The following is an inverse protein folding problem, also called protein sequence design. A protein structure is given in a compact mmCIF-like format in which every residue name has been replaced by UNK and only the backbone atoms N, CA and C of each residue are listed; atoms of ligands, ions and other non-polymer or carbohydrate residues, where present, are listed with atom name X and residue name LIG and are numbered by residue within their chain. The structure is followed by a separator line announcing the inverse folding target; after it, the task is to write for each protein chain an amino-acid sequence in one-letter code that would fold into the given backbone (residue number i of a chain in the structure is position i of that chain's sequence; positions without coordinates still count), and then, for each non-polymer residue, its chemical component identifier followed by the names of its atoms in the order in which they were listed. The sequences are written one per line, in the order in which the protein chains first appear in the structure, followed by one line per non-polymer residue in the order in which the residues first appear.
data_IF_930596555427
#
_entry.id   IF_930596555427
#
_cell.length_a   1.000
_cell.length_b   1.000
_cell.length_c   1.000
_cell.angle_alpha   90.00
_cell.angle_beta   90.00
_cell.angle_gamma   90.00
#
_symmetry.space_group_name_H-M   'P 1'
#
loop_
_entity.id
_entity.type
_entity.pdbx_description
1 polymer ?
2 polymer ?
3 polymer ?
4 non-polymer ?
5 non-polymer ?
6 non-polymer ?
7 water ?
#
loop_
_entity_poly.entity_id
_entity_poly.type
_entity_poly.pdbx_seq_one_letter_code
_entity_poly.pdbx_strand_id
2 'polydeoxyribonucleotide' '(DG)(DG)(DG)(DT)(DT)(DT)(DC)(DC)(DA)(DC)(DT)(DT)(DA)(DT)(DT)(DC)(DA)(DA)(DA)(DC)(DT)(DT)(DT)(DT)(DA)(DG)' ?
3 'polydeoxyribonucleotide' '(DC)(DC)(DT)(DA)(DA)(DA)(DA)(DG)(DT)(DT)(DT)(DG)(DA)(DA)(DT)(DA)(DA)(DG)(DT)(DG)(DG)(DA)(DA)(DA)(DC)(DC)' ?
#
# COMPACT_ATOMS: atom_id res chain seq x y z
N UNK A 5 16.05 12.49 -4.80
CA UNK A 5 16.37 11.11 -5.15
C UNK A 5 16.99 10.36 -3.97
N UNK A 6 18.32 10.28 -3.95
CA UNK A 6 19.07 9.64 -2.86
C UNK A 6 18.72 8.15 -2.82
N UNK A 7 18.64 7.58 -1.61
CA UNK A 7 18.60 6.15 -1.40
C UNK A 7 17.66 5.44 -2.37
N UNK A 8 18.11 4.29 -2.87
CA UNK A 8 17.31 3.42 -3.71
C UNK A 8 16.51 2.45 -2.84
N UNK A 9 15.49 1.82 -3.43
CA UNK A 9 14.56 0.98 -2.69
C UNK A 9 14.59 -0.43 -3.26
N UNK A 10 14.59 -1.42 -2.36
CA UNK A 10 14.60 -2.82 -2.77
C UNK A 10 13.33 -3.14 -3.57
N UNK A 11 13.45 -3.81 -4.71
CA UNK A 11 12.27 -4.00 -5.57
C UNK A 11 11.13 -4.74 -4.90
N UNK A 12 11.42 -5.77 -4.09
CA UNK A 12 10.34 -6.47 -3.40
C UNK A 12 9.71 -5.59 -2.33
N UNK A 13 10.52 -4.80 -1.63
CA UNK A 13 9.96 -3.80 -0.71
C UNK A 13 9.07 -2.84 -1.47
N UNK A 14 9.54 -2.38 -2.64
CA UNK A 14 8.74 -1.47 -3.46
C UNK A 14 7.43 -2.12 -3.88
N UNK A 15 7.47 -3.38 -4.29
CA UNK A 15 6.24 -4.07 -4.66
C UNK A 15 5.28 -4.15 -3.49
N UNK A 16 5.80 -4.47 -2.30
CA UNK A 16 4.95 -4.50 -1.12
C UNK A 16 4.33 -3.14 -0.82
N UNK A 17 5.11 -2.07 -0.98
CA UNK A 17 4.58 -0.73 -0.75
C UNK A 17 3.52 -0.38 -1.80
N UNK A 18 3.71 -0.82 -3.04
CA UNK A 18 2.70 -0.58 -4.07
C UNK A 18 1.43 -1.36 -3.79
N UNK A 19 1.56 -2.61 -3.34
CA UNK A 19 0.38 -3.38 -2.93
C UNK A 19 -0.44 -2.63 -1.90
N UNK A 20 0.21 -1.85 -1.04
CA UNK A 20 -0.49 -1.11 0.01
C UNK A 20 -1.00 0.23 -0.47
N UNK A 21 -0.13 1.06 -1.07
CA UNK A 21 -0.45 2.44 -1.36
C UNK A 21 -0.62 2.75 -2.85
N UNK A 22 -0.28 1.80 -3.74
CA UNK A 22 -0.30 2.07 -5.16
C UNK A 22 -1.70 2.09 -5.74
N UNK A 23 -1.77 2.49 -7.01
CA UNK A 23 -3.04 2.63 -7.70
C UNK A 23 -2.83 2.76 -9.20
N UNK A 24 -3.54 1.98 -9.99
CA UNK A 24 -3.47 2.06 -11.44
C UNK A 24 -4.63 2.91 -11.96
N UNK A 25 -4.38 3.63 -13.05
CA UNK A 25 -5.33 4.59 -13.58
C UNK A 25 -5.46 4.44 -15.08
N UNK A 26 -6.71 4.52 -15.57
CA UNK A 26 -6.99 4.53 -17.00
C UNK A 26 -8.08 5.58 -17.23
N UNK A 27 -7.68 6.72 -17.77
CA UNK A 27 -8.60 7.81 -18.05
C UNK A 27 -9.12 7.69 -19.47
N UNK A 28 -10.44 7.67 -19.61
CA UNK A 28 -11.11 7.72 -20.91
C UNK A 28 -11.95 8.98 -20.88
N UNK A 29 -11.47 10.03 -21.54
CA UNK A 29 -11.99 11.38 -21.37
C UNK A 29 -12.71 11.85 -22.63
N UNK A 30 -13.86 12.49 -22.43
CA UNK A 30 -14.53 13.18 -23.53
C UNK A 30 -13.59 14.23 -24.10
N UNK A 31 -13.40 14.19 -25.42
CA UNK A 31 -12.46 15.10 -26.07
C UNK A 31 -12.97 15.41 -27.47
N UNK A 32 -13.43 16.65 -27.68
CA UNK A 32 -13.91 17.04 -28.99
C UNK A 32 -12.81 17.05 -30.03
N UNK A 33 -11.56 17.29 -29.61
CA UNK A 33 -10.45 17.30 -30.54
C UNK A 33 -9.96 15.92 -30.93
N UNK A 34 -10.43 14.86 -30.27
CA UNK A 34 -10.02 13.51 -30.60
C UNK A 34 -10.84 12.97 -31.76
N UNK A 35 -10.17 12.40 -32.75
CA UNK A 35 -10.86 11.85 -33.92
C UNK A 35 -11.93 10.86 -33.50
N UNK A 36 -11.68 10.08 -32.45
CA UNK A 36 -12.65 9.11 -31.98
C UNK A 36 -13.55 9.66 -30.88
N UNK A 37 -13.40 10.94 -30.52
CA UNK A 37 -14.22 11.55 -29.50
C UNK A 37 -13.72 11.40 -28.08
N UNK A 38 -12.66 10.62 -27.85
CA UNK A 38 -12.13 10.40 -26.51
C UNK A 38 -10.60 10.38 -26.59
N UNK A 39 -9.97 10.86 -25.52
CA UNK A 39 -8.54 10.71 -25.33
C UNK A 39 -8.31 9.90 -24.05
N UNK A 40 -7.11 9.34 -23.93
CA UNK A 40 -6.81 8.40 -22.87
C UNK A 40 -5.52 8.77 -22.14
N UNK A 41 -5.42 8.29 -20.91
CA UNK A 41 -4.19 8.40 -20.12
C UNK A 41 -4.09 7.16 -19.25
N UNK A 42 -2.92 6.54 -19.26
CA UNK A 42 -2.68 5.28 -18.56
C UNK A 42 -1.46 5.43 -17.67
N UNK A 43 -1.52 4.87 -16.46
CA UNK A 43 -0.39 4.99 -15.57
C UNK A 43 -0.58 4.34 -14.22
N UNK A 44 0.28 4.75 -13.30
CA UNK A 44 0.36 4.25 -11.94
C UNK A 44 0.76 5.41 -11.04
N UNK A 45 0.23 5.43 -9.82
CA UNK A 45 0.43 6.60 -8.98
C UNK A 45 0.39 6.20 -7.51
N UNK A 46 1.09 6.99 -6.69
CA UNK A 46 1.08 6.85 -5.24
C UNK A 46 0.91 8.24 -4.63
N UNK A 47 -0.06 8.37 -3.73
CA UNK A 47 -0.31 9.62 -3.02
C UNK A 47 -0.08 9.40 -1.53
N UNK A 48 0.76 10.23 -0.94
CA UNK A 48 1.13 10.11 0.47
C UNK A 48 1.07 11.47 1.14
N UNK A 49 1.04 11.45 2.47
CA UNK A 49 1.21 12.67 3.24
C UNK A 49 2.54 13.32 2.89
N UNK A 50 2.57 14.66 2.96
CA UNK A 50 3.81 15.37 2.65
C UNK A 50 5.01 14.84 3.43
N UNK A 51 4.79 14.35 4.65
CA UNK A 51 5.89 13.90 5.48
C UNK A 51 6.68 12.77 4.84
N UNK A 52 6.09 12.04 3.90
CA UNK A 52 6.74 10.90 3.25
C UNK A 52 7.10 11.18 1.80
N UNK A 53 7.35 12.45 1.46
CA UNK A 53 7.77 12.78 0.11
C UNK A 53 9.04 12.05 -0.27
N UNK A 54 9.91 11.76 0.70
CA UNK A 54 11.17 11.09 0.41
C UNK A 54 10.95 9.69 -0.17
N UNK A 55 9.88 9.01 0.24
CA UNK A 55 9.53 7.72 -0.37
C UNK A 55 9.30 7.89 -1.86
N UNK A 56 8.48 8.87 -2.23
CA UNK A 56 8.19 9.10 -3.64
C UNK A 56 9.44 9.48 -4.41
N UNK A 57 10.33 10.26 -3.79
CA UNK A 57 11.59 10.59 -4.45
C UNK A 57 12.48 9.36 -4.58
N UNK A 58 12.48 8.50 -3.56
CA UNK A 58 13.28 7.28 -3.65
C UNK A 58 12.73 6.32 -4.69
N UNK A 59 11.40 6.16 -4.74
CA UNK A 59 10.80 5.36 -5.81
C UNK A 59 11.14 5.96 -7.17
N UNK A 60 11.06 7.28 -7.27
CA UNK A 60 11.33 7.95 -8.55
C UNK A 60 12.73 7.61 -9.06
N UNK A 61 13.73 7.71 -8.19
CA UNK A 61 15.10 7.43 -8.61
C UNK A 61 15.37 5.94 -8.74
N UNK A 62 14.54 5.09 -8.15
CA UNK A 62 14.70 3.65 -8.33
C UNK A 62 14.26 3.23 -9.73
N UNK A 63 13.17 3.82 -10.23
CA UNK A 63 12.67 3.52 -11.57
C UNK A 63 13.15 4.52 -12.62
N UNK A 64 13.51 5.73 -12.21
CA UNK A 64 13.90 6.78 -13.14
C UNK A 64 12.73 7.23 -14.00
N UNK A 65 11.51 7.18 -13.47
CA UNK A 65 10.31 7.63 -14.17
C UNK A 65 9.37 8.28 -13.17
N UNK A 66 8.38 8.99 -13.68
CA UNK A 66 7.32 9.54 -12.86
C UNK A 66 7.56 11.01 -12.53
N UNK A 67 6.46 11.69 -12.21
CA UNK A 67 6.47 13.10 -11.86
C UNK A 67 5.89 13.27 -10.46
N UNK A 68 6.54 14.10 -9.66
CA UNK A 68 6.10 14.38 -8.30
C UNK A 68 5.45 15.75 -8.27
N UNK A 69 4.33 15.85 -7.57
CA UNK A 69 3.59 17.11 -7.50
C UNK A 69 2.80 17.14 -6.20
N UNK A 70 2.41 18.34 -5.79
CA UNK A 70 1.52 18.49 -4.65
C UNK A 70 0.18 17.85 -4.94
N UNK A 71 -0.44 17.31 -3.88
CA UNK A 71 -1.79 16.72 -3.96
C UNK A 71 -2.58 17.34 -2.82
N UNK A 72 -3.00 18.59 -3.01
CA UNK A 72 -3.64 19.33 -1.94
C UNK A 72 -2.62 19.96 -1.01
N UNK A 73 -3.10 20.37 0.15
CA UNK A 73 -2.26 21.09 1.10
C UNK A 73 -1.40 20.17 1.96
N UNK A 74 -1.75 18.89 2.07
CA UNK A 74 -1.08 17.99 3.00
C UNK A 74 -0.52 16.73 2.35
N UNK A 75 -0.60 16.60 1.04
CA UNK A 75 -0.22 15.35 0.37
C UNK A 75 0.66 15.65 -0.83
N UNK A 76 1.29 14.58 -1.33
CA UNK A 76 2.14 14.65 -2.52
C UNK A 76 2.01 13.32 -3.25
N UNK A 77 2.15 13.37 -4.58
CA UNK A 77 1.90 12.21 -5.41
C UNK A 77 3.04 11.96 -6.38
N UNK A 78 3.32 10.69 -6.63
CA UNK A 78 4.14 10.26 -7.75
C UNK A 78 3.23 9.64 -8.80
N UNK A 79 3.31 10.16 -10.03
CA UNK A 79 2.48 9.68 -11.13
C UNK A 79 3.36 9.29 -12.31
N UNK A 80 3.07 8.14 -12.89
CA UNK A 80 3.74 7.66 -14.08
C UNK A 80 2.69 7.48 -15.16
N UNK A 81 2.65 8.41 -16.13
CA UNK A 81 1.75 8.28 -17.28
C UNK A 81 2.46 8.39 -18.63
N UNK A 82 3.70 8.88 -18.67
CA UNK A 82 4.47 8.86 -19.91
C UNK A 82 4.51 7.45 -20.48
N UNK A 83 3.97 7.27 -21.68
CA UNK A 83 3.68 5.92 -22.16
C UNK A 83 4.92 5.04 -22.18
N UNK A 84 6.03 5.55 -22.72
CA UNK A 84 7.24 4.73 -22.77
C UNK A 84 7.70 4.31 -21.38
N UNK A 85 7.54 5.18 -20.38
CA UNK A 85 7.96 4.86 -19.03
C UNK A 85 7.08 3.80 -18.38
N UNK A 86 5.90 3.52 -18.94
CA UNK A 86 5.07 2.46 -18.39
C UNK A 86 5.72 1.09 -18.58
N UNK A 87 6.59 0.94 -19.58
CA UNK A 87 7.35 -0.29 -19.73
C UNK A 87 8.14 -0.59 -18.47
N UNK A 88 8.71 0.45 -17.83
CA UNK A 88 9.41 0.25 -16.57
C UNK A 88 8.45 -0.33 -15.53
N UNK A 89 7.27 0.26 -15.40
CA UNK A 89 6.26 -0.25 -14.47
C UNK A 89 5.97 -1.72 -14.77
N UNK A 90 5.76 -2.03 -16.06
CA UNK A 90 5.43 -3.40 -16.43
C UNK A 90 6.59 -4.34 -16.12
N UNK A 91 7.81 -3.92 -16.45
CA UNK A 91 8.97 -4.79 -16.22
C UNK A 91 9.16 -5.05 -14.73
N UNK A 92 8.89 -4.06 -13.89
CA UNK A 92 9.05 -4.27 -12.45
C UNK A 92 8.05 -5.30 -11.93
N UNK A 93 6.76 -5.09 -12.21
CA UNK A 93 5.75 -5.96 -11.65
C UNK A 93 5.68 -7.32 -12.33
N UNK A 94 6.31 -7.47 -13.49
CA UNK A 94 6.51 -8.82 -14.03
C UNK A 94 7.55 -9.58 -13.23
N UNK A 95 8.63 -8.89 -12.84
CA UNK A 95 9.68 -9.54 -12.06
C UNK A 95 9.33 -9.63 -10.58
N UNK A 96 8.55 -8.68 -10.06
CA UNK A 96 8.19 -8.62 -8.64
C UNK A 96 6.69 -8.42 -8.52
N UNK A 97 5.91 -9.49 -8.67
CA UNK A 97 4.47 -9.34 -8.84
C UNK A 97 3.73 -8.98 -7.57
N UNK A 98 2.59 -8.30 -7.76
CA UNK A 98 1.69 -7.98 -6.66
C UNK A 98 0.97 -9.24 -6.19
N UNK A 99 0.40 -9.16 -4.98
CA UNK A 99 -0.24 -10.33 -4.39
C UNK A 99 -1.62 -10.02 -3.81
N UNK A 100 -1.99 -8.74 -3.77
CA UNK A 100 -3.33 -8.38 -3.33
C UNK A 100 -4.27 -8.34 -4.54
N UNK A 101 -5.53 -7.96 -4.30
CA UNK A 101 -6.47 -7.83 -5.40
C UNK A 101 -6.02 -6.77 -6.40
N UNK A 102 -5.15 -5.85 -5.98
CA UNK A 102 -4.60 -4.86 -6.89
C UNK A 102 -3.88 -5.50 -8.06
N UNK A 103 -3.42 -6.74 -7.92
CA UNK A 103 -2.86 -7.46 -9.06
C UNK A 103 -3.85 -7.52 -10.21
N UNK A 104 -5.14 -7.69 -9.90
CA UNK A 104 -6.14 -7.67 -10.94
C UNK A 104 -6.19 -6.35 -11.69
N UNK A 105 -5.96 -5.24 -10.98
CA UNK A 105 -5.94 -3.94 -11.64
C UNK A 105 -4.69 -3.77 -12.49
N UNK A 106 -3.55 -4.29 -12.01
CA UNK A 106 -2.34 -4.26 -12.83
C UNK A 106 -2.54 -5.06 -14.11
N UNK A 107 -3.17 -6.23 -14.03
CA UNK A 107 -3.39 -7.03 -15.23
C UNK A 107 -4.22 -6.25 -16.25
N UNK A 108 -5.24 -5.55 -15.79
CA UNK A 108 -6.03 -4.71 -16.69
C UNK A 108 -5.18 -3.55 -17.23
N UNK A 109 -4.36 -2.95 -16.37
CA UNK A 109 -3.40 -1.95 -16.82
C UNK A 109 -2.55 -2.48 -17.98
N UNK A 110 -2.15 -3.75 -17.91
CA UNK A 110 -1.37 -4.34 -19.00
C UNK A 110 -2.19 -4.41 -20.29
N UNK A 111 -3.42 -4.92 -20.20
CA UNK A 111 -4.26 -5.02 -21.39
C UNK A 111 -4.44 -3.65 -22.04
N UNK A 112 -4.71 -2.62 -21.23
CA UNK A 112 -4.84 -1.28 -21.77
C UNK A 112 -3.55 -0.83 -22.43
N UNK A 113 -2.40 -1.20 -21.85
CA UNK A 113 -1.11 -0.84 -22.45
C UNK A 113 -0.98 -1.44 -23.84
N UNK A 114 -1.29 -2.73 -23.98
CA UNK A 114 -1.18 -3.39 -25.28
C UNK A 114 -2.00 -2.67 -26.34
N UNK A 115 -3.25 -2.33 -26.01
CA UNK A 115 -4.11 -1.62 -26.96
C UNK A 115 -3.46 -0.32 -27.39
N UNK A 116 -2.96 0.47 -26.43
CA UNK A 116 -2.37 1.77 -26.76
C UNK A 116 -1.03 1.61 -27.46
N UNK A 117 -0.29 0.55 -27.18
CA UNK A 117 0.98 0.33 -27.87
C UNK A 117 0.74 0.16 -29.37
N UNK A 118 -0.31 -0.57 -29.75
CA UNK A 118 -0.68 -0.74 -31.15
C UNK A 118 -1.34 0.48 -31.75
N UNK A 119 -1.53 1.55 -30.97
CA UNK A 119 -2.23 2.76 -31.41
C UNK A 119 -3.71 2.52 -31.67
N UNK A 120 -4.25 1.38 -31.23
CA UNK A 120 -5.66 1.08 -31.45
C UNK A 120 -6.59 2.00 -30.67
N UNK A 121 -6.08 2.69 -29.63
CA UNK A 121 -6.91 3.61 -28.87
C UNK A 121 -7.30 4.85 -29.67
N UNK A 122 -6.66 5.07 -30.81
CA UNK A 122 -7.04 6.15 -31.71
C UNK A 122 -8.13 5.75 -32.69
N UNK A 123 -8.61 4.51 -32.61
CA UNK A 123 -9.67 4.00 -33.46
C UNK A 123 -10.89 3.65 -32.62
N UNK A 124 -12.01 3.45 -33.30
CA UNK A 124 -13.25 3.08 -32.62
C UNK A 124 -13.06 1.79 -31.81
N UNK A 125 -12.52 0.75 -32.45
CA UNK A 125 -12.43 -0.56 -31.80
C UNK A 125 -11.52 -0.51 -30.58
N UNK A 126 -10.45 0.28 -30.63
CA UNK A 126 -9.54 0.37 -29.49
C UNK A 126 -10.16 1.06 -28.30
N UNK A 127 -10.89 2.16 -28.54
CA UNK A 127 -11.57 2.83 -27.44
C UNK A 127 -12.60 1.91 -26.81
N UNK A 128 -13.41 1.24 -27.63
CA UNK A 128 -14.37 0.26 -27.12
C UNK A 128 -13.68 -0.73 -26.20
N UNK A 129 -12.54 -1.26 -26.63
CA UNK A 129 -11.83 -2.25 -25.82
C UNK A 129 -11.34 -1.63 -24.51
N UNK A 130 -10.91 -0.37 -24.55
CA UNK A 130 -10.46 0.30 -23.32
C UNK A 130 -11.62 0.51 -22.35
N UNK A 131 -12.82 0.77 -22.86
CA UNK A 131 -13.99 0.87 -21.98
C UNK A 131 -14.22 -0.46 -21.28
N UNK A 132 -14.11 -1.57 -22.02
CA UNK A 132 -14.30 -2.88 -21.42
C UNK A 132 -13.29 -3.13 -20.31
N UNK A 133 -12.03 -2.73 -20.53
CA UNK A 133 -11.01 -2.90 -19.51
C UNK A 133 -11.31 -2.03 -18.30
N UNK A 134 -11.65 -0.76 -18.53
CA UNK A 134 -11.90 0.15 -17.41
C UNK A 134 -13.10 -0.28 -16.60
N UNK A 135 -14.05 -0.99 -17.22
CA UNK A 135 -15.24 -1.44 -16.49
C UNK A 135 -14.87 -2.30 -15.28
N UNK A 136 -13.72 -2.97 -15.33
CA UNK A 136 -13.26 -3.82 -14.24
C UNK A 136 -12.16 -3.19 -13.41
N UNK A 137 -11.68 -2.02 -13.81
CA UNK A 137 -10.54 -1.38 -13.16
C UNK A 137 -11.02 -0.50 -12.01
N UNK A 138 -10.57 -0.83 -10.80
CA UNK A 138 -10.91 -0.05 -9.61
C UNK A 138 -12.42 0.16 -9.50
N UNK A 139 -12.87 1.41 -9.54
CA UNK A 139 -14.28 1.74 -9.32
C UNK A 139 -15.11 1.69 -10.60
N UNK A 140 -14.51 1.33 -11.73
CA UNK A 140 -15.28 1.08 -12.93
C UNK A 140 -15.72 2.34 -13.66
N UNK A 141 -16.76 2.18 -14.48
CA UNK A 141 -17.24 3.22 -15.35
C UNK A 141 -18.21 4.14 -14.64
N UNK A 142 -18.11 5.44 -14.92
CA UNK A 142 -19.17 6.36 -14.55
C UNK A 142 -20.44 6.00 -15.30
N UNK A 143 -21.58 6.47 -14.79
CA UNK A 143 -22.84 6.22 -15.49
C UNK A 143 -22.82 6.85 -16.88
N UNK A 144 -22.23 8.04 -17.00
CA UNK A 144 -22.15 8.70 -18.31
C UNK A 144 -21.32 7.87 -19.29
N UNK A 145 -20.17 7.36 -18.84
CA UNK A 145 -19.34 6.58 -19.74
C UNK A 145 -20.02 5.27 -20.12
N UNK A 146 -20.67 4.62 -19.16
CA UNK A 146 -21.36 3.36 -19.44
C UNK A 146 -22.48 3.55 -20.46
N UNK A 147 -23.22 4.65 -20.34
CA UNK A 147 -24.30 4.93 -21.29
C UNK A 147 -23.77 5.29 -22.68
N UNK A 148 -22.52 5.73 -22.78
CA UNK A 148 -21.97 6.13 -24.07
C UNK A 148 -21.49 4.94 -24.90
N UNK A 149 -21.36 3.75 -24.31
CA UNK A 149 -20.97 2.55 -25.04
C UNK A 149 -22.02 1.49 -24.76
N UNK A 150 -23.15 1.57 -25.44
CA UNK A 150 -24.26 0.63 -25.15
C UNK A 150 -23.92 -0.80 -25.52
N UNK A 151 -23.49 -1.58 -24.54
CA UNK A 151 -23.25 -3.01 -24.77
C UNK A 151 -23.05 -3.68 -23.43
N UNK A 152 -23.43 -4.95 -23.37
CA UNK A 152 -23.30 -5.75 -22.16
C UNK A 152 -21.83 -5.86 -21.78
N UNK A 153 -21.40 -5.05 -20.81
CA UNK A 153 -20.00 -5.02 -20.37
C UNK A 153 -19.91 -5.64 -19.00
N UNK A 154 -19.13 -6.70 -18.87
CA UNK A 154 -18.94 -7.34 -17.58
C UNK A 154 -18.12 -6.46 -16.66
N UNK A 155 -18.42 -6.55 -15.36
CA UNK A 155 -17.68 -5.83 -14.32
C UNK A 155 -16.85 -6.75 -13.45
N UNK A 156 -16.89 -8.05 -13.70
CA UNK A 156 -16.25 -9.04 -12.84
C UNK A 156 -14.87 -9.41 -13.34
N UNK A 157 -14.04 -9.89 -12.42
CA UNK A 157 -12.68 -10.28 -12.76
C UNK A 157 -12.23 -11.37 -11.81
N UNK A 158 -11.21 -12.13 -12.25
CA UNK A 158 -10.67 -13.22 -11.44
C UNK A 158 -10.19 -12.68 -10.09
N UNK A 159 -10.63 -13.36 -9.02
CA UNK A 159 -10.13 -13.02 -7.69
C UNK A 159 -8.69 -13.48 -7.53
N UNK A 160 -7.87 -12.63 -6.94
CA UNK A 160 -6.46 -12.94 -6.72
C UNK A 160 -6.33 -13.68 -5.39
N UNK A 161 -5.58 -14.77 -5.40
CA UNK A 161 -5.34 -15.57 -4.19
C UNK A 161 -3.89 -16.04 -4.23
N UNK A 162 -2.99 -15.18 -3.73
CA UNK A 162 -1.56 -15.45 -3.74
C UNK A 162 -1.02 -15.34 -2.33
N UNK A 163 0.16 -15.92 -2.12
CA UNK A 163 0.81 -15.95 -0.81
C UNK A 163 1.92 -14.92 -0.73
N UNK A 164 2.20 -14.48 0.49
CA UNK A 164 3.32 -13.57 0.75
C UNK A 164 4.58 -14.18 0.18
N UNK A 165 5.26 -13.52 -0.74
CA UNK A 165 6.42 -14.15 -1.39
C UNK A 165 7.67 -14.17 -0.52
N UNK A 166 7.81 -13.22 0.40
CA UNK A 166 9.02 -13.15 1.21
C UNK A 166 8.88 -12.00 2.21
N UNK A 167 9.87 -11.92 3.11
CA UNK A 167 9.84 -10.91 4.16
C UNK A 167 10.00 -9.50 3.63
N UNK A 168 10.64 -9.34 2.47
CA UNK A 168 10.84 -8.00 1.92
C UNK A 168 9.53 -7.38 1.45
N UNK A 169 8.70 -8.16 0.74
CA UNK A 169 7.37 -7.70 0.41
C UNK A 169 6.62 -7.26 1.66
N UNK A 170 6.72 -8.06 2.73
CA UNK A 170 6.02 -7.72 3.97
C UNK A 170 6.51 -6.40 4.55
N UNK A 171 7.81 -6.11 4.40
CA UNK A 171 8.34 -4.85 4.92
C UNK A 171 7.78 -3.65 4.16
N UNK A 172 7.75 -3.72 2.83
CA UNK A 172 7.13 -2.66 2.06
C UNK A 172 5.64 -2.54 2.35
N UNK A 173 4.94 -3.66 2.38
CA UNK A 173 3.52 -3.65 2.70
C UNK A 173 3.29 -3.10 4.11
N UNK A 174 4.05 -3.59 5.08
CA UNK A 174 3.93 -3.08 6.44
C UNK A 174 4.33 -1.60 6.52
N UNK A 175 5.31 -1.19 5.71
CA UNK A 175 5.63 0.23 5.63
C UNK A 175 4.43 1.06 5.19
N UNK A 176 3.44 0.44 4.56
CA UNK A 176 2.22 1.14 4.19
C UNK A 176 1.09 0.96 5.19
N UNK A 177 0.79 -0.28 5.55
CA UNK A 177 -0.39 -0.62 6.35
C UNK A 177 -0.08 -0.94 7.80
N UNK A 178 1.19 -0.93 8.20
CA UNK A 178 1.53 -1.35 9.54
C UNK A 178 1.33 -0.26 10.58
N UNK A 179 1.27 -0.69 11.83
CA UNK A 179 1.09 0.21 12.96
C UNK A 179 1.84 -0.32 14.17
N UNK A 180 2.62 0.54 14.82
CA UNK A 180 3.36 0.20 16.03
C UNK A 180 2.89 1.09 17.16
N UNK A 181 2.29 0.48 18.18
CA UNK A 181 1.68 1.22 19.27
C UNK A 181 2.36 0.90 20.59
N UNK A 182 2.54 1.92 21.41
CA UNK A 182 2.88 1.77 22.82
C UNK A 182 1.61 2.08 23.59
N UNK A 183 0.87 1.04 23.95
CA UNK A 183 -0.44 1.17 24.58
C UNK A 183 -0.26 1.31 26.09
N UNK A 184 -0.69 2.45 26.64
CA UNK A 184 -0.57 2.74 28.06
C UNK A 184 -1.90 2.40 28.72
N UNK A 185 -1.97 1.20 29.32
CA UNK A 185 -3.19 0.72 29.95
C UNK A 185 -3.28 1.32 31.34
N UNK A 186 -4.25 2.21 31.55
CA UNK A 186 -4.40 2.90 32.83
C UNK A 186 -4.89 1.95 33.92
N UNK A 190 0.00 -0.57 42.28
CA UNK A 190 -0.65 -0.07 41.07
C UNK A 190 0.03 1.18 40.54
N UNK A 191 1.15 1.00 39.83
CA UNK A 191 1.82 2.12 39.20
C UNK A 191 0.90 2.96 38.33
N UNK A 192 -0.30 2.45 38.02
CA UNK A 192 -1.26 3.14 37.21
C UNK A 192 -1.25 2.76 35.73
N UNK A 193 -0.10 2.33 35.21
CA UNK A 193 0.07 2.09 33.78
C UNK A 193 0.67 0.70 33.57
N UNK A 194 0.05 -0.08 32.69
CA UNK A 194 0.63 -1.31 32.15
C UNK A 194 1.00 -1.02 30.71
N UNK A 195 2.29 -1.04 30.39
CA UNK A 195 2.74 -0.80 29.03
C UNK A 195 2.53 -2.07 28.22
N UNK A 196 1.76 -1.98 27.15
CA UNK A 196 1.48 -3.10 26.26
C UNK A 196 1.82 -2.71 24.83
N UNK A 197 2.87 -3.32 24.29
CA UNK A 197 3.20 -3.10 22.89
C UNK A 197 2.19 -3.79 21.99
N UNK A 198 1.80 -3.10 20.91
CA UNK A 198 0.85 -3.64 19.95
C UNK A 198 1.36 -3.41 18.53
N UNK A 199 1.16 -4.40 17.68
CA UNK A 199 1.49 -4.32 16.26
C UNK A 199 0.28 -4.74 15.45
N UNK A 200 -0.09 -3.95 14.45
CA UNK A 200 -1.27 -4.24 13.65
C UNK A 200 -0.99 -4.03 12.17
N UNK A 201 -1.78 -4.71 11.35
CA UNK A 201 -1.83 -4.49 9.91
C UNK A 201 -3.31 -4.50 9.51
N UNK A 202 -3.72 -3.47 8.78
CA UNK A 202 -5.12 -3.27 8.41
C UNK A 202 -5.32 -3.53 6.93
N UNK A 203 -6.50 -4.04 6.58
CA UNK A 203 -6.79 -4.28 5.16
C UNK A 203 -8.25 -4.67 4.99
N UNK A 204 -8.81 -4.26 3.85
CA UNK A 204 -10.19 -4.58 3.52
C UNK A 204 -10.40 -6.09 3.50
N UNK A 205 -11.66 -6.50 3.73
CA UNK A 205 -11.98 -7.93 3.77
C UNK A 205 -11.79 -8.60 2.42
N UNK A 206 -11.70 -7.83 1.33
CA UNK A 206 -11.47 -8.43 0.02
C UNK A 206 -10.22 -9.29 -0.01
N UNK A 207 -9.27 -9.04 0.88
CA UNK A 207 -8.03 -9.81 0.97
C UNK A 207 -7.95 -10.53 2.32
N UNK A 208 -9.07 -11.13 2.74
CA UNK A 208 -9.09 -11.86 4.00
C UNK A 208 -8.13 -13.04 3.97
N UNK A 209 -8.06 -13.75 2.83
CA UNK A 209 -7.11 -14.86 2.71
C UNK A 209 -5.70 -14.40 3.00
N UNK A 210 -5.30 -13.26 2.43
CA UNK A 210 -3.96 -12.74 2.68
C UNK A 210 -3.77 -12.38 4.15
N UNK A 211 -4.78 -11.77 4.77
CA UNK A 211 -4.64 -11.36 6.16
C UNK A 211 -4.56 -12.57 7.09
N UNK A 212 -5.39 -13.60 6.85
CA UNK A 212 -5.33 -14.77 7.70
C UNK A 212 -3.98 -15.46 7.64
N UNK A 213 -3.32 -15.43 6.48
CA UNK A 213 -2.02 -16.08 6.36
C UNK A 213 -0.96 -15.41 7.23
N UNK A 214 -1.17 -14.14 7.62
CA UNK A 214 -0.19 -13.47 8.47
C UNK A 214 0.04 -14.24 9.76
N UNK A 215 -1.03 -14.81 10.34
CA UNK A 215 -0.90 -15.60 11.55
C UNK A 215 0.11 -16.74 11.33
N UNK A 216 -0.12 -17.52 10.27
CA UNK A 216 0.81 -18.61 9.96
C UNK A 216 2.16 -18.09 9.51
N UNK A 217 2.18 -17.03 8.70
CA UNK A 217 3.43 -16.54 8.15
C UNK A 217 4.35 -16.02 9.26
N UNK A 218 3.79 -15.32 10.24
CA UNK A 218 4.57 -14.74 11.32
C UNK A 218 4.53 -15.56 12.60
N UNK A 219 3.70 -16.60 12.65
CA UNK A 219 3.62 -17.44 13.83
C UNK A 219 3.14 -16.71 15.08
N UNK A 220 2.12 -15.86 14.93
CA UNK A 220 1.56 -15.16 16.08
C UNK A 220 0.44 -14.24 15.59
N UNK A 221 -0.38 -13.79 16.53
CA UNK A 221 -1.36 -12.76 16.26
C UNK A 221 -2.77 -13.30 16.16
N UNK A 222 -3.71 -12.36 16.04
CA UNK A 222 -5.13 -12.63 15.88
C UNK A 222 -5.69 -11.78 14.76
N UNK A 223 -6.83 -12.20 14.24
CA UNK A 223 -7.61 -11.45 13.26
C UNK A 223 -8.92 -11.05 13.90
N UNK A 224 -9.26 -9.76 13.82
CA UNK A 224 -10.52 -9.25 14.30
C UNK A 224 -11.18 -8.42 13.21
N UNK A 225 -12.49 -8.57 13.07
CA UNK A 225 -13.23 -7.87 12.03
C UNK A 225 -13.73 -6.54 12.55
N UNK A 226 -13.73 -5.54 11.67
CA UNK A 226 -14.20 -4.21 12.00
C UNK A 226 -15.31 -3.82 11.03
N UNK A 227 -16.22 -2.96 11.51
CA UNK A 227 -17.38 -2.57 10.73
C UNK A 227 -17.72 -1.12 11.06
N UNK A 228 -17.43 -0.22 10.13
CA UNK A 228 -17.80 1.20 10.26
C UNK A 228 -19.00 1.43 9.35
N UNK A 229 -20.19 1.21 9.88
CA UNK A 229 -21.43 1.28 9.10
C UNK A 229 -21.35 0.19 8.02
N UNK A 230 -21.60 0.50 6.75
CA UNK A 230 -21.60 -0.50 5.69
C UNK A 230 -20.20 -0.85 5.21
N UNK A 231 -19.16 -0.56 5.99
CA UNK A 231 -17.78 -0.83 5.59
C UNK A 231 -17.14 -1.82 6.55
N UNK A 232 -16.42 -2.79 5.98
CA UNK A 232 -15.79 -3.85 6.74
C UNK A 232 -14.31 -3.94 6.38
N UNK A 233 -13.50 -4.27 7.38
CA UNK A 233 -12.07 -4.50 7.14
C UNK A 233 -11.55 -5.37 8.27
N UNK A 234 -10.34 -5.90 8.08
CA UNK A 234 -9.70 -6.78 9.03
C UNK A 234 -8.48 -6.12 9.65
N UNK A 235 -8.18 -6.51 10.88
CA UNK A 235 -7.01 -6.02 11.59
C UNK A 235 -6.23 -7.20 12.13
N UNK A 236 -5.00 -7.35 11.65
CA UNK A 236 -4.06 -8.30 12.24
C UNK A 236 -3.37 -7.63 13.43
N UNK A 237 -3.39 -8.28 14.59
CA UNK A 237 -2.96 -7.67 15.83
C UNK A 237 -2.08 -8.63 16.63
N UNK A 238 -0.96 -8.14 17.12
CA UNK A 238 -0.06 -8.91 17.98
C UNK A 238 0.20 -8.09 19.25
N UNK A 239 -0.01 -8.70 20.41
CA UNK A 239 0.23 -8.04 21.69
C UNK A 239 1.12 -8.83 22.65
N UNK A 240 1.27 -10.14 22.48
CA UNK A 240 2.11 -10.92 23.38
C UNK A 240 3.58 -10.50 23.21
N UNK A 241 4.19 -10.05 24.30
CA UNK A 241 5.50 -9.41 24.21
C UNK A 241 6.53 -10.31 23.53
N UNK A 242 6.61 -11.57 23.95
CA UNK A 242 7.64 -12.45 23.41
C UNK A 242 7.49 -12.61 21.90
N UNK A 243 6.26 -12.77 21.42
CA UNK A 243 6.02 -12.78 19.97
C UNK A 243 6.52 -11.49 19.34
N UNK A 244 6.24 -10.35 19.98
CA UNK A 244 6.68 -9.07 19.45
C UNK A 244 8.20 -8.96 19.50
N UNK A 245 8.81 -9.49 20.56
CA UNK A 245 10.25 -9.37 20.75
C UNK A 245 11.02 -10.34 19.87
N UNK A 246 10.49 -11.53 19.66
CA UNK A 246 11.20 -12.58 18.92
C UNK A 246 10.76 -12.72 17.47
N UNK A 247 9.49 -12.46 17.16
CA UNK A 247 8.95 -12.72 15.84
C UNK A 247 8.72 -11.47 15.00
N UNK A 248 8.21 -10.40 15.58
CA UNK A 248 7.93 -9.19 14.81
C UNK A 248 9.15 -8.30 14.68
N UNK A 249 9.78 -7.95 15.81
CA UNK A 249 10.93 -7.05 15.76
C UNK A 249 12.05 -7.60 14.88
N UNK A 250 12.50 -8.85 15.03
CA UNK A 250 13.58 -9.34 14.18
C UNK A 250 13.25 -9.31 12.70
N UNK A 251 11.97 -9.50 12.32
CA UNK A 251 11.60 -9.49 10.91
C UNK A 251 11.90 -8.13 10.29
N UNK A 252 11.52 -7.05 10.98
CA UNK A 252 11.68 -5.71 10.44
C UNK A 252 13.05 -5.10 10.76
N UNK A 253 13.76 -5.62 11.77
CA UNK A 253 15.17 -5.29 11.91
C UNK A 253 15.96 -5.82 10.72
N UNK A 254 15.63 -7.03 10.26
CA UNK A 254 16.31 -7.63 9.13
C UNK A 254 15.81 -7.13 7.79
N UNK A 255 14.59 -6.62 7.72
CA UNK A 255 14.00 -6.11 6.48
C UNK A 255 13.50 -4.68 6.74
N UNK A 256 14.40 -3.73 6.57
CA UNK A 256 14.19 -2.37 7.06
C UNK A 256 12.95 -1.73 6.43
N UNK A 257 12.15 -1.08 7.27
CA UNK A 257 11.00 -0.31 6.81
C UNK A 257 11.47 0.98 6.13
N UNK A 258 10.54 1.62 5.43
CA UNK A 258 10.79 2.90 4.78
C UNK A 258 9.76 3.90 5.27
N UNK A 259 10.03 5.17 5.01
CA UNK A 259 9.12 6.23 5.41
C UNK A 259 9.25 6.60 6.87
N UNK A 260 8.45 7.60 7.26
CA UNK A 260 8.46 8.08 8.64
C UNK A 260 8.14 6.96 9.61
N UNK A 261 7.45 5.91 9.15
CA UNK A 261 7.09 4.82 10.05
C UNK A 261 8.30 4.07 10.58
N UNK A 262 9.45 4.18 9.92
CA UNK A 262 10.66 3.53 10.42
C UNK A 262 11.04 4.09 11.79
N UNK A 263 10.99 5.42 11.95
CA UNK A 263 11.26 6.01 13.25
C UNK A 263 10.30 5.48 14.30
N UNK A 264 9.03 5.29 13.93
CA UNK A 264 8.06 4.75 14.87
C UNK A 264 8.45 3.34 15.30
N UNK A 265 8.89 2.52 14.34
CA UNK A 265 9.36 1.18 14.68
C UNK A 265 10.61 1.24 15.56
N UNK A 266 11.52 2.17 15.26
CA UNK A 266 12.73 2.30 16.07
C UNK A 266 12.40 2.67 17.50
N UNK A 267 11.55 3.69 17.70
CA UNK A 267 11.11 4.05 19.04
C UNK A 267 10.38 2.88 19.69
N UNK A 268 9.46 2.27 18.94
CA UNK A 268 8.78 1.06 19.40
C UNK A 268 9.78 0.00 19.87
N UNK A 269 10.96 -0.05 19.25
CA UNK A 269 11.97 -1.01 19.68
C UNK A 269 12.68 -0.56 20.95
N UNK A 270 12.89 0.75 21.11
CA UNK A 270 13.43 1.25 22.38
C UNK A 270 12.57 0.79 23.55
N UNK A 271 11.26 1.01 23.45
CA UNK A 271 10.35 0.57 24.51
C UNK A 271 10.39 -0.95 24.65
N UNK A 272 10.59 -1.65 23.53
CA UNK A 272 10.71 -3.11 23.61
C UNK A 272 11.90 -3.52 24.44
N UNK A 273 13.01 -2.77 24.35
CA UNK A 273 14.19 -3.09 25.14
C UNK A 273 13.97 -2.78 26.61
N UNK A 274 13.35 -1.62 26.91
CA UNK A 274 13.01 -1.31 28.30
C UNK A 274 12.15 -2.42 28.91
N UNK A 275 11.12 -2.84 28.19
CA UNK A 275 10.24 -3.91 28.68
C UNK A 275 11.04 -5.18 28.92
N UNK A 276 11.93 -5.51 27.99
CA UNK A 276 12.75 -6.72 28.13
C UNK A 276 13.58 -6.68 29.41
N UNK A 277 13.91 -5.48 29.89
CA UNK A 277 14.70 -5.31 31.10
C UNK A 277 13.85 -4.94 32.31
N UNK A 278 12.54 -5.16 32.24
CA UNK A 278 11.62 -4.92 33.35
C UNK A 278 11.57 -3.47 33.80
N UNK A 279 12.24 -2.57 33.09
CA UNK A 279 12.24 -1.17 33.51
C UNK A 279 10.87 -0.51 33.34
N UNK A 280 9.97 -1.11 32.56
CA UNK A 280 8.61 -0.60 32.46
C UNK A 280 7.83 -0.75 33.76
N UNK A 281 8.42 -1.35 34.78
CA UNK A 281 7.80 -1.46 36.10
C UNK A 281 8.34 -0.44 37.09
N UNK A 282 9.32 0.37 36.68
CA UNK A 282 9.91 1.37 37.55
C UNK A 282 9.35 2.75 37.20
N UNK A 283 9.35 3.63 38.21
CA UNK A 283 8.85 4.98 37.99
C UNK A 283 9.65 5.70 36.89
N UNK A 284 10.98 5.62 36.96
CA UNK A 284 11.81 6.28 35.97
C UNK A 284 11.67 5.63 34.60
N UNK A 285 11.61 4.29 34.56
CA UNK A 285 11.43 3.62 33.29
C UNK A 285 10.12 3.97 32.62
N UNK A 286 9.04 3.99 33.39
CA UNK A 286 7.74 4.36 32.83
C UNK A 286 7.78 5.78 32.27
N UNK A 287 8.42 6.70 32.99
CA UNK A 287 8.53 8.07 32.49
C UNK A 287 9.24 8.12 31.14
N UNK A 288 10.28 7.31 30.97
CA UNK A 288 10.97 7.25 29.68
C UNK A 288 10.03 6.74 28.59
N UNK A 289 9.19 5.76 28.91
CA UNK A 289 8.27 5.21 27.92
C UNK A 289 7.23 6.24 27.53
N UNK A 290 6.62 6.90 28.52
CA UNK A 290 5.63 7.93 28.22
C UNK A 290 6.23 9.05 27.36
N UNK A 291 7.51 9.35 27.55
CA UNK A 291 8.15 10.38 26.74
C UNK A 291 8.36 9.90 25.29
N UNK A 292 8.73 8.64 25.12
CA UNK A 292 8.90 8.09 23.77
C UNK A 292 7.56 8.10 23.03
N UNK A 293 6.51 7.64 23.69
CA UNK A 293 5.21 7.53 23.04
C UNK A 293 4.72 8.88 22.55
N UNK A 294 4.92 9.94 23.33
CA UNK A 294 4.43 11.25 22.94
C UNK A 294 5.00 11.70 21.60
N UNK A 295 6.21 11.27 21.26
CA UNK A 295 6.89 11.75 20.06
C UNK A 295 6.84 10.78 18.90
N UNK A 296 5.99 9.76 18.94
CA UNK A 296 5.86 8.82 17.85
C UNK A 296 4.43 8.83 17.31
N UNK A 297 4.28 8.30 16.10
CA UNK A 297 3.00 8.26 15.39
C UNK A 297 2.51 9.71 15.22
N UNK A 298 1.29 10.05 15.62
CA UNK A 298 0.78 11.38 15.38
C UNK A 298 1.54 12.46 16.15
N UNK A 299 2.21 12.09 17.24
CA UNK A 299 2.95 13.06 18.02
C UNK A 299 4.30 13.45 17.45
N UNK A 300 4.78 12.76 16.42
CA UNK A 300 6.08 13.05 15.85
C UNK A 300 6.08 14.41 15.16
X LIG D 1 0.33 4.28 4.95
X LIG E 1 -4.04 -0.14 0.90
X LIG F 1 9.34 -18.00 5.38
X LIG F 1 8.50 -17.01 6.08
X LIG F 1 7.54 -17.72 7.02
X LIG F 1 7.19 -19.11 7.02
X LIG F 1 7.99 -19.95 6.13
X LIG F 1 8.55 -19.17 4.93
X LIG F 1 6.80 -19.66 8.31
X LIG F 1 5.90 -20.89 8.18
X LIG F 1 9.94 -17.35 4.20
X LIG F 1 10.89 -16.22 4.61
X LIG F 1 11.89 -15.63 3.23
X LIG F 1 13.23 -16.24 3.32
X LIG F 1 11.26 -16.01 1.97
X LIG F 1 12.01 -14.18 3.29
X LIG F 1 7.93 -16.44 5.35
X LIG F 1 9.13 -16.32 6.63
X LIG F 1 6.97 -17.77 6.10
X LIG F 1 8.48 -18.15 7.34
X LIG F 1 7.36 -20.75 5.75
X LIG F 1 8.80 -20.39 6.68
X LIG F 1 7.74 -18.83 4.29
X LIG F 1 9.19 -19.83 4.35
X LIG F 1 6.28 -18.90 8.88
X LIG F 1 7.69 -19.94 8.86
X LIG F 1 4.95 -20.59 7.73
X LIG F 1 5.70 -21.29 9.16
X LIG F 1 10.49 -18.09 3.62
X LIG F 1 9.15 -16.94 3.57
X LIG F 1 10.30 -15.39 5.01
X LIG F 1 11.54 -16.58 5.41
X LIG G 1 3.27 18.92 6.49
X LIG G 1 4.58 18.60 6.01
X LIG G 1 2.40 19.40 5.32
X LIG G 1 1.07 19.67 5.77
X LIG G 1 2.82 18.05 6.95
X LIG G 1 3.33 19.71 7.24
X LIG G 1 5.13 18.31 6.74
X LIG G 1 2.82 20.30 4.88
X LIG G 1 2.37 18.62 4.55
X LIG G 1 0.53 19.96 5.02
X LIG H 1 7.61 -3.83 -21.17
X LIG H 1 8.42 -5.00 -21.33
X LIG H 1 7.01 -3.41 -22.51
X LIG H 1 6.32 -4.53 -23.09
X LIG H 1 6.80 -4.03 -20.46
X LIG H 1 8.20 -3.01 -20.77
X LIG H 1 8.80 -5.25 -20.48
X LIG H 1 6.31 -2.59 -22.37
X LIG H 1 7.80 -3.08 -23.18
X LIG H 1 5.95 -4.27 -23.94
X LIG I 1 -11.49 11.69 17.94
X LIG I 1 -11.18 10.90 16.80
X LIG I 1 -10.48 12.83 18.04
X LIG I 1 -10.82 13.85 17.10
X LIG I 1 -12.50 12.09 17.86
X LIG I 1 -11.45 11.07 18.85
X LIG I 1 -11.82 10.17 16.73
X LIG I 1 -10.50 13.24 19.06
X LIG I 1 -9.48 12.46 17.84
X LIG I 1 -10.19 14.57 17.17
#
# INVERSE_FOLDING_TARGET
MASSRRESINPWILTGFADAEGSFLLRIRNNNKSSVGYSTELGFQITLHNKDKSILENIQSTWKVGVIANSGDNAVSLKVTRFEDLKVIIDHFEKYPLITQKLGDYKLFKQAFSVMENKEHLKENGIKELVRIKAKLNWGLTDELKKAFPENISKERSLINKNIPNFKWLAGFTSGEGHFAVNLIKSKSKLGVQVQLRFTITQHIKDKNLMNSLITYLGCGYIREFNKSEFSWLEFRVTKFSDINDKIIPVFQENTLIGVKLEDFEDWCKVAKLIEEKKHLTESGLDEIKKIKLNMNKGR
CA CA
CA CA
EPE N1 C2 C3 N4 C5 C6 C7 C8 C9 C10 S O1S O2S O3S H21 H22 H31 H32 H51 H52 H61 H62 H71 H72 H81 H82 H91 H92 H101 H102
EDO C1 O1 C2 O2 H11 H12 HO1 H21 H22 HO2
EDO C1 O1 C2 O2 H11 H12 HO1 H21 H22 HO2
EDO C1 O1 C2 O2 H11 H12 HO1 H21 H22 HO2
#
